data_IF_402451281112
#
_entry.id   IF_402451281112
#
_cell.length_a   1.000
_cell.length_b   1.000
_cell.length_c   1.000
_cell.angle_alpha   90.00
_cell.angle_beta   90.00
_cell.angle_gamma   90.00
#
_symmetry.space_group_name_H-M   'P 1'
#
loop_
_entity.id
_entity.type
_entity.pdbx_description
1 polymer ?
#
# COMPACT_ATOMS: atom_id res chain seq x y z
N UNK A 1 25.08 8.83 21.86
CA UNK A 1 24.00 10.24 21.55
C UNK A 1 24.44 11.13 20.73
N UNK A 2 25.75 11.82 20.79
CA UNK A 2 26.13 12.94 20.01
C UNK A 2 26.25 12.09 18.28
N UNK A 3 26.69 10.92 17.90
CA UNK A 3 26.50 10.52 16.51
C UNK A 3 25.67 10.56 16.01
N UNK A 4 24.21 10.35 16.89
CA UNK A 4 22.67 10.30 16.19
C UNK A 4 22.65 11.42 15.59
N UNK A 5 22.45 12.10 17.04
CA UNK A 5 22.47 13.60 16.64
C UNK A 5 22.82 14.42 15.72
N UNK A 6 24.27 14.23 15.51
CA UNK A 6 25.14 14.99 14.23
C UNK A 6 24.83 13.75 13.24
N UNK A 7 24.60 12.55 12.76
CA UNK A 7 24.08 12.11 11.63
C UNK A 7 22.50 12.51 11.14
N UNK A 8 21.79 13.02 12.33
CA UNK A 8 20.27 13.55 12.05
C UNK A 8 20.37 14.83 10.97
N UNK A 9 21.43 15.55 11.70
CA UNK A 9 21.63 17.22 11.27
C UNK A 9 22.40 17.19 9.94
N UNK A 10 23.14 16.26 9.86
CA UNK A 10 24.47 16.06 8.58
C UNK A 10 23.36 15.81 7.59
N UNK A 11 21.73 14.87 7.62
CA UNK A 11 21.16 14.54 6.74
C UNK A 11 20.60 15.41 6.19
N UNK A 12 19.88 16.56 7.16
CA UNK A 12 19.26 17.70 7.08
C UNK A 12 19.33 18.52 6.15
N UNK A 13 20.70 19.07 6.62
CA UNK A 13 21.54 19.94 5.70
C UNK A 13 21.90 19.51 4.61
N UNK A 14 21.91 18.18 4.23
CA UNK A 14 22.19 17.20 3.06
C UNK A 14 21.02 17.52 2.05
N UNK A 15 19.86 17.03 2.53
CA UNK A 15 18.62 17.19 1.89
C UNK A 15 18.31 18.48 1.55
N UNK A 16 18.55 19.72 2.25
CA UNK A 16 18.33 21.36 1.98
C UNK A 16 19.42 21.33 0.87
N UNK A 17 20.50 21.62 1.14
CA UNK A 17 21.85 21.52 0.19
C UNK A 17 21.41 20.46 -1.38
N UNK A 18 21.01 19.76 -1.83
CA UNK A 18 20.88 18.58 -2.57
C UNK A 18 19.41 19.62 -2.94
N UNK A 19 18.74 19.79 -2.26
CA UNK A 19 17.55 20.68 -3.01
C UNK A 19 17.91 22.28 -3.87
N UNK A 20 18.51 22.78 -3.48
CA UNK A 20 19.08 24.07 -3.52
C UNK A 20 19.73 23.93 -4.60
N UNK A 21 21.00 22.83 -4.41
CA UNK A 21 21.36 22.73 -5.77
C UNK A 21 20.80 22.49 -7.00
N UNK A 22 19.97 21.83 -6.86
CA UNK A 22 18.68 21.17 -8.22
C UNK A 22 17.88 22.13 -8.59
N UNK A 23 17.42 23.29 -7.62
CA UNK A 23 16.61 24.34 -7.99
C UNK A 23 17.31 25.25 -8.44
N UNK A 24 19.16 25.25 -7.99
CA UNK A 24 19.86 26.51 -8.88
C UNK A 24 19.82 26.22 -10.37
N UNK A 25 20.45 24.64 -10.57
CA UNK A 25 20.78 23.74 -12.00
C UNK A 25 19.62 23.95 -12.75
N UNK A 26 18.64 23.97 -12.06
CA UNK A 26 17.15 24.15 -13.47
C UNK A 26 16.37 25.70 -12.76
N UNK A 27 17.46 26.47 -12.75
CA UNK A 27 17.27 28.11 -12.96
C UNK A 27 15.68 28.56 -12.16
N UNK A 28 15.46 28.03 -11.33
CA UNK A 28 14.53 28.32 -10.48
C UNK A 28 14.37 29.18 -9.47
N UNK A 29 13.75 30.16 -9.80
CA UNK A 29 13.97 31.75 -9.31
C UNK A 29 13.24 31.43 -7.73
N UNK A 30 13.26 32.20 -6.58
CA UNK A 30 12.71 32.84 -5.76
C UNK A 30 10.75 32.83 -6.30
N UNK A 31 10.29 32.18 -5.56
CA UNK A 31 8.69 32.44 -6.05
C UNK A 31 8.25 33.25 -4.77
N UNK A 32 9.31 33.96 -4.08
CA UNK A 32 7.80 34.82 -3.22
C UNK A 32 9.44 36.29 -3.55
N UNK A 33 8.67 36.99 -4.22
CA UNK A 33 8.86 38.24 -5.17
C UNK A 33 8.84 39.79 -4.29
N UNK A 34 9.26 40.35 -4.87
CA UNK A 34 8.94 41.97 -4.27
C UNK A 34 7.23 42.52 -4.76
N UNK A 35 7.07 41.95 -5.48
CA UNK A 35 5.81 42.05 -6.76
C UNK A 35 5.09 41.04 -5.97
N UNK A 36 5.08 39.95 -5.26
CA UNK A 36 4.05 38.94 -4.66
C UNK A 36 4.67 37.37 -4.86
N UNK A 37 3.75 36.44 -4.95
CA UNK A 37 4.24 35.11 -5.42
C UNK A 37 4.18 35.12 -7.50
N UNK A 38 5.38 34.19 -7.89
CA UNK A 38 5.37 33.86 -8.92
C UNK A 38 4.80 32.27 -8.84
N UNK A 39 3.32 31.99 -9.50
CA UNK A 39 3.11 30.82 -9.08
C UNK A 39 3.51 29.95 -9.72
N UNK A 40 4.79 30.31 -11.43
CA UNK A 40 4.60 29.42 -12.31
C UNK A 40 6.29 29.21 -11.60
N UNK A 41 6.93 30.24 -10.70
CA UNK A 41 8.19 29.44 -9.89
C UNK A 41 8.00 28.45 -8.99
N UNK A 42 6.41 28.82 -8.12
CA UNK A 42 5.91 27.99 -7.25
C UNK A 42 5.66 26.50 -7.75
N UNK A 43 5.46 26.47 -8.88
CA UNK A 43 4.90 25.05 -9.26
C UNK A 43 5.85 24.46 -9.52
N UNK A 44 6.91 25.02 -10.11
CA UNK A 44 8.61 24.77 -10.64
C UNK A 44 9.01 24.03 -9.44
N UNK A 45 9.43 25.06 -8.25
CA UNK A 45 9.99 24.19 -6.56
C UNK A 45 8.80 23.41 -6.17
N UNK A 46 7.90 23.30 -6.64
CA UNK A 46 6.84 22.27 -6.04
C UNK A 46 7.20 20.41 -6.12
N UNK A 47 7.25 20.88 -7.88
CA UNK A 47 7.62 19.76 -8.72
C UNK A 47 8.80 19.20 -8.58
N UNK A 48 9.77 19.98 -8.11
CA UNK A 48 11.41 19.29 -8.09
C UNK A 48 11.48 19.14 -6.39
N UNK A 49 10.48 19.92 -5.46
CA UNK A 49 10.40 19.13 -4.19
C UNK A 49 9.70 17.73 -3.72
N UNK A 50 8.93 17.66 -4.84
CA UNK A 50 7.62 16.11 -4.76
C UNK A 50 8.39 15.39 -5.46
N UNK A 51 8.88 15.62 -6.13
CA UNK A 51 9.69 14.31 -7.25
C UNK A 51 11.07 13.94 -6.89
N UNK A 52 11.90 15.21 -6.47
CA UNK A 52 12.97 14.76 -5.86
C UNK A 52 13.02 13.84 -4.52
N UNK A 53 11.95 14.04 -3.51
CA UNK A 53 11.93 13.25 -2.37
C UNK A 53 11.54 11.66 -2.71
N UNK A 54 10.21 11.49 -3.72
CA UNK A 54 10.17 10.47 -4.37
C UNK A 54 10.69 9.54 -5.31
N UNK A 55 12.13 9.90 -6.33
CA UNK A 55 13.05 9.46 -6.82
C UNK A 55 14.30 8.95 -6.31
N UNK A 56 14.12 9.78 -5.39
CA UNK A 56 15.49 9.69 -4.42
C UNK A 56 15.06 8.23 -3.37
N UNK A 57 14.15 8.46 -2.75
CA UNK A 57 13.57 6.99 -2.30
C UNK A 57 13.31 6.13 -2.72
N UNK A 58 12.92 5.94 -4.07
CA UNK A 58 12.86 4.89 -4.71
C UNK A 58 14.66 3.89 -5.53
N UNK A 59 15.52 4.95 -5.77
CA UNK A 59 16.60 4.86 -5.96
C UNK A 59 17.64 4.15 -4.60
N UNK A 60 16.91 4.54 -3.52
CA UNK A 60 17.68 4.01 -2.27
C UNK A 60 16.56 3.10 -1.84
N UNK A 61 15.79 2.53 -2.25
CA UNK A 61 14.50 1.87 -1.31
C UNK A 61 15.69 -0.27 -0.96
N UNK A 62 15.88 0.00 -2.29
CA UNK A 62 16.79 -1.62 -2.43
C UNK A 62 17.85 -1.68 -1.23
N UNK A 63 18.51 -0.50 -1.30
CA UNK A 63 19.80 -0.32 -0.63
C UNK A 63 19.18 -0.44 0.74
N UNK A 64 18.66 0.57 0.77
CA UNK A 64 17.57 0.58 2.59
C UNK A 64 17.41 -0.72 2.67
N UNK A 65 16.31 -0.86 2.35
CA UNK A 65 16.48 -2.42 2.84
C UNK A 65 16.90 -3.24 3.21
N UNK A 66 17.62 -3.89 2.40
CA UNK A 66 18.98 -4.23 2.92
C UNK A 66 19.33 -4.13 4.29
N UNK A 67 19.85 -2.60 4.23
CA UNK A 67 20.79 -3.07 5.40
C UNK A 67 19.79 -2.47 6.70
N UNK A 68 18.71 -2.10 6.25
CA UNK A 68 17.32 -1.79 7.39
C UNK A 68 17.31 -3.10 7.57
N UNK A 69 16.54 -4.27 7.11
CA UNK A 69 16.14 -5.26 7.73
C UNK A 69 17.48 -6.65 7.89
N UNK A 70 18.41 -6.39 7.30
CA UNK A 70 19.88 -7.30 7.51
C UNK A 70 19.78 -8.26 6.50
N UNK A 71 19.06 -8.15 5.39
CA UNK A 71 18.66 -9.06 3.89
C UNK A 71 19.64 -9.85 3.97
N UNK A 72 20.19 -10.87 3.81
CA UNK A 72 21.10 -11.63 3.66
C UNK A 72 20.70 -12.17 2.04
N UNK A 73 21.36 -11.43 1.08
CA UNK A 73 21.28 -11.86 -0.53
C UNK A 73 21.54 -13.42 -0.66
N UNK A 74 20.87 -14.30 -1.25
CA UNK A 74 21.03 -15.53 -1.62
C UNK A 74 21.88 -15.55 -2.77
N UNK A 75 23.48 -15.86 -3.23
CA UNK A 75 24.15 -16.05 -4.64
C UNK A 75 23.38 -17.25 -4.84
N UNK A 76 23.22 -17.02 -6.17
CA UNK A 76 22.71 -18.87 -6.81
C UNK A 76 24.41 -19.43 -7.16
N UNK A 77 25.22 -18.71 -7.02
CA UNK A 77 26.72 -19.20 -7.40
C UNK A 77 27.59 -20.00 -6.41
N UNK A 78 26.83 -19.50 -4.81
CA UNK A 78 27.52 -20.00 -4.12
C UNK A 78 27.38 -21.19 -3.17
N UNK A 79 28.03 -21.90 -2.70
CA UNK A 79 27.02 -23.14 -1.13
C UNK A 79 25.71 -22.78 -1.00
N UNK A 80 24.81 -22.92 -1.53
CA UNK A 80 23.04 -22.42 -0.85
C UNK A 80 22.74 -23.66 0.13
N UNK A 81 22.56 -23.59 1.04
CA UNK A 81 21.75 -24.56 1.43
C UNK A 81 20.32 -25.49 0.85
N UNK A 82 19.92 -26.22 0.77
CA UNK A 82 18.93 -26.69 -0.08
C UNK A 82 17.48 -25.96 -0.43
N UNK A 83 17.05 -25.87 0.83
CA UNK A 83 15.98 -24.67 1.13
C UNK A 83 16.30 -23.28 0.81
N UNK A 84 17.19 -22.78 0.23
CA UNK A 84 17.88 -21.31 -0.06
C UNK A 84 17.72 -21.49 -1.15
N UNK A 85 18.57 -22.96 -2.09
CA UNK A 85 18.60 -22.96 -3.47
C UNK A 85 16.92 -23.30 -4.26
N UNK A 86 16.27 -23.63 -3.75
CA UNK A 86 14.95 -23.90 -3.75
C UNK A 86 13.85 -22.90 -3.88
N UNK A 87 14.48 -21.70 -2.69
CA UNK A 87 13.44 -20.08 -2.49
C UNK A 87 14.15 -19.64 -3.74
N UNK A 88 15.33 -19.20 -4.22
CA UNK A 88 16.05 -19.08 -5.75
C UNK A 88 15.13 -19.42 -6.45
N UNK A 89 15.10 -20.68 -6.66
CA UNK A 89 14.48 -21.25 -8.15
C UNK A 89 13.15 -21.19 -8.69
N UNK A 90 12.50 -21.55 -7.26
CA UNK A 90 10.94 -20.71 -7.45
C UNK A 90 10.88 -19.30 -7.74
N UNK A 91 11.32 -18.93 -7.03
CA UNK A 91 10.76 -16.72 -7.02
C UNK A 91 11.97 -16.54 -8.82
N UNK A 92 12.71 -17.27 -9.24
CA UNK A 92 13.01 -17.16 -11.05
C UNK A 92 12.40 -17.71 -11.60
N UNK A 93 11.69 -18.58 -11.12
CA UNK A 93 10.67 -19.40 -12.04
C UNK A 93 9.40 -18.63 -12.40
N UNK A 94 9.06 -17.89 -11.40
CA UNK A 94 8.08 -17.04 -11.14
C UNK A 94 8.17 -15.74 -11.96
N UNK A 95 9.27 -15.25 -11.96
CA UNK A 95 9.97 -14.22 -12.54
C UNK A 95 9.72 -14.13 -13.89
N UNK A 96 10.00 -15.28 -14.46
CA UNK A 96 10.23 -15.41 -15.71
C UNK A 96 8.40 -16.04 -16.16
N UNK A 97 7.61 -16.57 -15.61
CA UNK A 97 6.41 -16.68 -15.96
C UNK A 97 5.78 -15.58 -16.21
N UNK A 98 6.28 -14.23 -14.83
CA UNK A 98 5.60 -13.11 -15.00
C UNK A 98 6.20 -12.14 -15.94
N UNK A 99 7.16 -12.52 -17.09
CA UNK A 99 8.06 -11.77 -17.94
C UNK A 99 8.52 -11.23 -17.34
N UNK A 100 9.40 -11.33 -16.38
CA UNK A 100 10.67 -10.02 -15.93
C UNK A 100 11.58 -10.37 -17.07
N UNK A 101 12.40 -9.31 -17.65
CA UNK A 101 13.10 -9.45 -18.58
C UNK A 101 14.89 -9.21 -17.58
N UNK A 102 14.53 -9.65 -16.29
CA UNK A 102 15.84 -9.97 -15.72
C UNK A 102 15.43 -10.42 -13.92
N UNK A 103 16.29 -11.44 -13.76
CA UNK A 103 15.66 -12.10 -12.24
C UNK A 103 15.80 -11.54 -10.88
N UNK A 104 14.71 -10.82 -10.40
CA UNK A 104 15.12 -10.41 -8.96
C UNK A 104 16.08 -10.75 -8.34
N UNK A 105 17.06 -10.28 -7.39
CA UNK A 105 17.85 -10.48 -6.28
C UNK A 105 16.45 -11.89 -5.47
N UNK A 106 17.10 -12.69 -4.49
CA UNK A 106 16.13 -13.54 -3.45
C UNK A 106 16.99 -13.30 -2.67
N UNK A 107 16.55 -13.03 -1.07
CA UNK A 107 17.41 -12.68 0.05
C UNK A 107 16.18 -13.32 1.04
N UNK A 108 16.65 -13.86 2.06
CA UNK A 108 16.23 -13.91 3.64
C UNK A 108 16.77 -12.55 4.69
N UNK A 109 15.80 -13.00 5.44
CA UNK A 109 16.08 -12.03 6.61
C UNK A 109 15.63 -12.75 8.07
N UNK A 110 16.21 -12.13 9.14
CA UNK A 110 15.96 -12.88 10.37
C UNK A 110 14.77 -12.38 10.92
N UNK A 111 13.47 -12.68 11.23
CA UNK A 111 12.26 -12.19 11.95
C UNK A 111 11.39 -13.25 12.30
N UNK A 112 11.11 -13.48 13.15
CA UNK A 112 9.80 -14.26 13.94
C UNK A 112 8.30 -14.12 13.27
N UNK A 113 8.61 -13.22 12.71
CA UNK A 113 7.08 -12.14 11.52
C UNK A 113 7.33 -13.44 10.43
N UNK A 114 6.15 -13.56 10.49
CA UNK A 114 5.57 -13.93 8.71
C UNK A 114 5.43 -12.95 8.02
N UNK A 115 6.48 -12.78 6.76
CA UNK A 115 6.48 -11.38 5.88
C UNK A 115 7.27 -12.08 4.98
N UNK A 116 7.07 -11.10 3.96
CA UNK A 116 7.67 -11.19 2.37
C UNK A 116 7.20 -9.96 1.89
N UNK A 117 8.65 -8.96 1.38
CA UNK A 117 8.43 -8.34 0.55
C UNK A 117 9.18 -8.23 -0.94
N UNK A 118 8.67 -7.26 -1.85
CA UNK A 118 9.45 -6.96 -2.93
C UNK A 118 9.96 -5.75 -3.35
N UNK A 119 11.12 -5.26 -3.47
CA UNK A 119 11.58 -3.82 -3.24
C UNK A 119 12.37 -3.28 -4.81
N UNK A 120 12.44 -2.37 -5.02
CA UNK A 120 13.78 -1.94 -5.99
C UNK A 120 13.08 -0.70 -7.10
N UNK A 121 14.46 0.07 -7.67
CA UNK A 121 13.77 0.45 -8.43
C UNK A 121 13.69 0.74 -9.77
N UNK A 122 13.59 -0.04 -10.58
CA UNK A 122 13.03 -1.00 -11.53
C UNK A 122 12.33 -2.51 -11.67
N UNK A 123 12.19 -2.72 -12.59
CA UNK A 123 11.62 -4.23 -12.63
C UNK A 123 13.11 -4.82 -12.63
N UNK A 124 14.06 -4.33 -13.43
CA UNK A 124 15.38 -5.32 -13.68
C UNK A 124 16.50 -5.00 -12.59
N UNK A 125 15.89 -3.96 -11.46
CA UNK A 125 16.96 -3.93 -10.26
C UNK A 125 15.93 -4.34 -8.76
N UNK A 126 15.33 -5.20 -8.80
CA UNK A 126 14.44 -5.88 -8.40
C UNK A 126 14.93 -6.52 -7.12
N UNK A 127 14.36 -6.99 -5.77
CA UNK A 127 14.80 -7.73 -4.62
C UNK A 127 13.10 -8.00 -4.32
N UNK A 128 13.32 -9.70 -4.21
CA UNK A 128 12.17 -9.95 -3.24
C UNK A 128 13.28 -10.86 -1.92
N UNK A 129 12.92 -10.50 -0.71
CA UNK A 129 12.56 -11.08 0.41
C UNK A 129 11.68 -11.64 1.21
N UNK A 130 12.62 -12.93 1.81
CA UNK A 130 11.28 -13.69 2.61
C UNK A 130 11.92 -14.02 4.31
N UNK A 131 11.20 -13.76 5.40
CA UNK A 131 11.94 -13.42 6.65
C UNK A 131 11.91 -15.42 7.21
N UNK A 132 12.67 -14.98 7.91
CA UNK A 132 12.69 -17.00 8.75
C UNK A 132 11.45 -17.32 9.08
N UNK A 133 10.74 -16.56 9.95
CA UNK A 133 9.60 -17.08 10.52
C UNK A 133 8.33 -17.49 9.05
N UNK A 134 8.65 -16.82 8.02
CA UNK A 134 7.84 -16.88 6.98
C UNK A 134 8.16 -18.80 6.15
N UNK A 135 9.34 -18.57 6.57
CA UNK A 135 9.57 -20.30 5.67
C UNK A 135 9.62 -21.28 7.09
N UNK A 136 9.89 -21.04 8.42
CA UNK A 136 9.34 -21.72 9.13
C UNK A 136 7.96 -22.19 9.50
N UNK A 137 6.87 -21.07 9.10
CA UNK A 137 5.47 -21.32 9.46
C UNK A 137 4.61 -21.96 8.18
N UNK A 138 4.86 -21.73 7.13
CA UNK A 138 3.91 -21.70 5.96
C UNK A 138 4.72 -22.75 5.32
N UNK A 139 4.06 -23.62 4.64
CA UNK A 139 4.27 -24.65 3.99
C UNK A 139 4.37 -24.14 2.34
N UNK A 140 4.91 -24.98 1.69
CA UNK A 140 5.71 -24.79 0.43
C UNK A 140 4.66 -24.47 -0.50
N UNK A 141 2.98 -24.78 -0.46
CA UNK A 141 1.93 -23.89 -1.66
C UNK A 141 1.25 -22.81 -0.77
N UNK A 142 1.58 -22.47 0.25
CA UNK A 142 1.60 -21.11 0.95
C UNK A 142 2.59 -19.75 0.50
N UNK A 143 3.59 -20.50 0.69
CA UNK A 143 4.96 -19.51 0.36
C UNK A 143 4.98 -19.21 -0.77
N UNK A 144 4.77 -20.05 -1.86
CA UNK A 144 4.74 -19.81 -3.64
C UNK A 144 3.56 -18.95 -3.87
N UNK A 145 2.25 -19.16 -3.28
CA UNK A 145 1.53 -18.62 -3.58
C UNK A 145 1.83 -16.68 -2.82
N UNK A 146 2.12 -16.66 -1.91
CA UNK A 146 3.38 -14.60 -1.41
C UNK A 146 4.10 -14.61 -2.39
N UNK A 147 4.84 -15.01 -3.01
CA UNK A 147 6.25 -15.08 -3.48
C UNK A 147 5.90 -14.46 -4.83
N UNK A 148 4.48 -15.41 -6.02
CA UNK A 148 3.64 -15.25 -6.67
C UNK A 148 3.09 -13.12 -6.84
N UNK A 149 2.32 -13.41 -5.87
CA UNK A 149 1.94 -11.89 -4.90
C UNK A 149 3.19 -10.89 -5.06
N UNK A 150 4.22 -11.43 -4.47
CA UNK A 150 5.28 -9.92 -4.11
C UNK A 150 5.71 -10.01 -6.18
N UNK A 151 6.22 -10.90 -6.58
CA UNK A 151 6.38 -11.06 -7.65
C UNK A 151 5.72 -10.13 -8.91
N UNK A 152 4.00 -10.11 -8.52
CA UNK A 152 3.25 -9.61 -9.50
C UNK A 152 3.55 -8.22 -9.25
N UNK A 153 4.10 -7.57 -8.20
CA UNK A 153 3.96 -6.30 -7.71
C UNK A 153 5.39 -6.13 -8.77
N UNK A 154 6.54 -6.60 -8.95
CA UNK A 154 7.39 -6.14 -9.17
C UNK A 154 7.52 -6.32 -10.83
N UNK A 155 6.54 -7.12 -11.22
CA UNK A 155 6.15 -7.23 -12.79
C UNK A 155 4.74 -6.23 -13.51
N UNK A 156 4.14 -5.76 -12.33
CA UNK A 156 3.40 -4.43 -12.63
C UNK A 156 3.85 -3.26 -12.55
N UNK A 157 5.21 -3.17 -11.83
CA UNK A 157 6.09 -2.15 -11.43
C UNK A 157 5.20 -0.81 -10.90
N UNK A 158 4.68 -1.58 -9.66
CA UNK A 158 4.30 -0.77 -8.71
C UNK A 158 4.92 0.04 -7.85
N UNK A 159 6.02 -0.49 -7.55
CA UNK A 159 7.08 0.64 -6.68
C UNK A 159 6.86 2.37 -7.69
N UNK A 160 7.25 1.51 -8.54
CA UNK A 160 7.56 2.84 -9.46
C UNK A 160 5.71 3.84 -9.62
N UNK A 161 5.07 3.25 -10.15
CA UNK A 161 3.88 3.79 -10.30
C UNK A 161 3.44 4.46 -8.93
N UNK A 162 3.60 3.99 -7.36
CA UNK A 162 3.33 4.29 -6.20
C UNK A 162 4.45 5.80 -5.94
N UNK A 163 5.42 5.69 -6.30
CA UNK A 163 6.48 6.55 -6.29
C UNK A 163 6.02 7.94 -6.98
N UNK A 164 5.33 7.80 -8.65
CA UNK A 164 5.03 8.59 -9.58
C UNK A 164 3.88 9.62 -8.93
N UNK A 165 2.65 8.65 -7.91
CA UNK A 165 1.93 9.15 -7.45
C UNK A 165 1.69 9.94 -6.19
N UNK A 166 2.91 9.42 -5.37
CA UNK A 166 3.51 9.87 -4.28
C UNK A 166 4.01 11.57 -4.69
N UNK A 167 4.96 11.88 -5.87
CA UNK A 167 5.32 12.33 -6.46
C UNK A 167 4.28 13.88 -6.26
N UNK A 168 3.41 13.31 -7.29
CA UNK A 168 2.55 14.17 -7.70
C UNK A 168 1.49 14.63 -6.49
N UNK A 169 1.31 13.88 -5.97
CA UNK A 169 0.51 14.20 -4.41
C UNK A 169 1.13 15.52 -4.07
N UNK A 170 2.41 14.91 -3.45
CA UNK A 170 3.54 15.68 -2.79
C UNK A 170 3.52 16.96 -3.66
N UNK A 171 3.73 17.25 -4.94
CA UNK A 171 4.07 18.23 -5.19
C UNK A 171 2.45 19.83 -5.47
N UNK A 172 1.47 18.81 -5.32
CA UNK A 172 -0.03 19.60 -5.08
C UNK A 172 -0.33 20.13 -3.59
N UNK A 173 0.35 19.20 -2.92
CA UNK A 173 0.58 19.81 -1.47
C UNK A 173 1.22 20.71 -1.31
N UNK A 174 2.23 20.35 -1.47
CA UNK A 174 3.55 21.93 -1.52
C UNK A 174 2.77 23.16 -2.23
N UNK A 175 2.30 22.77 -3.41
CA UNK A 175 1.77 24.01 -4.30
C UNK A 175 1.09 24.75 -3.37
N UNK A 176 -0.27 24.10 -3.31
CA UNK A 176 -1.79 24.57 -2.73
C UNK A 176 -1.40 25.07 -1.19
N UNK A 177 -0.65 24.62 -0.27
CA UNK A 177 -0.20 24.86 0.55
C UNK A 177 0.08 26.24 0.76
N UNK A 178 1.35 26.77 0.30
CA UNK A 178 1.70 27.72 -0.20
C UNK A 178 1.10 28.68 -1.07
N UNK A 179 0.04 28.38 -1.98
CA UNK A 179 -0.84 29.20 -2.75
C UNK A 179 -1.78 29.61 -1.28
N UNK A 180 -2.44 28.75 -0.80
CA UNK A 180 -3.52 29.16 0.61
C UNK A 180 -2.74 30.06 1.44
N UNK A 181 -1.21 29.57 1.76
CA UNK A 181 -1.06 30.37 2.94
C UNK A 181 -0.78 31.85 2.78
N UNK A 182 -0.26 32.58 1.28
CA UNK A 182 -0.23 33.44 0.71
C UNK A 182 -1.02 34.42 0.61
N UNK A 183 -2.40 33.47 0.43
CA UNK A 183 -3.56 34.36 0.25
C UNK A 183 -4.29 34.69 1.83
N UNK A 184 -3.69 33.64 2.84
CA UNK A 184 -3.96 34.25 4.44
C UNK A 184 -3.53 35.22 4.71
N UNK A 185 -2.06 35.16 4.45
CA UNK A 185 -1.01 36.81 5.01
C UNK A 185 -1.23 37.71 4.49
N UNK A 186 -1.51 37.35 2.64
CA UNK A 186 -2.46 39.09 2.24
C UNK A 186 -3.82 39.22 2.86
N UNK A 187 -4.85 38.56 3.32
CA UNK A 187 -5.70 39.07 4.18
C UNK A 187 -4.81 40.12 5.95
N UNK A 188 -4.24 38.96 6.27
CA UNK A 188 -3.70 39.77 7.66
C UNK A 188 -3.00 40.94 7.34
N UNK A 189 -2.47 41.05 6.12
CA UNK A 189 -1.65 42.18 5.94
C UNK A 189 -2.05 43.64 6.05
N UNK A 190 -3.45 43.36 5.90
CA UNK A 190 -4.32 44.92 5.83
C UNK A 190 -4.65 45.97 7.08
N UNK A 191 -4.49 44.80 7.90
CA UNK A 191 -4.45 45.56 9.13
C UNK A 191 -3.56 45.69 10.25
N UNK A 192 -2.19 45.75 10.08
CA UNK A 192 -0.80 46.46 11.11
C UNK A 192 0.23 46.74 10.65
N UNK A 193 0.42 47.92 10.74
CA UNK A 193 1.72 48.45 10.36
C UNK A 193 3.38 48.50 10.85
N UNK A 194 3.41 47.39 11.66
CA UNK A 194 4.47 46.64 12.50
C UNK A 194 5.10 45.45 12.55
N UNK A 195 6.32 45.40 12.27
CA UNK A 195 7.02 44.61 11.44
C UNK A 195 6.86 42.78 12.14
N UNK A 196 6.81 41.99 11.66
CA UNK A 196 7.30 40.68 11.95
C UNK A 196 5.79 39.47 12.20
N UNK A 197 4.81 39.94 12.61
CA UNK A 197 3.33 39.66 12.38
C UNK A 197 3.05 38.72 10.89
N UNK A 198 3.28 39.00 10.34
CA UNK A 198 3.21 38.45 8.81
C UNK A 198 3.73 37.18 8.01
N UNK A 199 5.05 37.20 8.82
CA UNK A 199 6.14 36.09 8.54
C UNK A 199 5.61 34.38 9.77
N UNK A 200 4.94 34.71 10.87
CA UNK A 200 4.70 33.99 11.73
C UNK A 200 3.30 33.65 11.25
N UNK A 201 2.29 34.61 11.06
CA UNK A 201 0.81 33.71 10.19
C UNK A 201 1.13 33.14 8.84
N UNK A 202 1.85 33.56 8.03
CA UNK A 202 2.38 32.49 6.97
C UNK A 202 3.15 31.12 6.79
N UNK A 203 4.07 31.19 8.43
CA UNK A 203 4.92 29.66 8.76
C UNK A 203 3.44 29.01 9.25
N UNK A 204 2.78 29.61 10.18
CA UNK A 204 1.86 28.71 10.93
C UNK A 204 0.51 28.16 9.52
N UNK A 205 0.55 29.16 8.92
CA UNK A 205 -0.80 29.08 8.11
C UNK A 205 -0.56 27.61 6.73
N UNK A 206 1.31 27.56 6.71
CA UNK A 206 1.50 27.11 5.62
C UNK A 206 1.58 25.31 6.10
N UNK A 207 1.92 25.27 7.42
CA UNK A 207 1.60 24.25 8.35
C UNK A 207 0.08 23.55 8.16
N UNK A 208 -0.80 24.27 8.83
CA UNK A 208 -2.19 23.93 8.52
C UNK A 208 -2.35 23.37 7.38
N UNK A 209 -2.27 24.14 6.06
CA UNK A 209 -2.57 23.59 4.62
C UNK A 209 -1.76 22.49 4.39
N UNK A 210 -0.55 22.62 4.97
CA UNK A 210 0.58 21.27 4.40
C UNK A 210 -0.18 20.13 5.28
N UNK A 211 -0.81 20.18 6.26
CA UNK A 211 -1.18 19.11 6.86
C UNK A 211 -2.99 18.44 6.24
N UNK A 212 -3.73 19.94 5.87
CA UNK A 212 -5.04 19.43 5.28
C UNK A 212 -4.81 19.09 4.00
N UNK A 213 -3.72 18.93 3.01
CA UNK A 213 -4.09 19.19 1.77
C UNK A 213 -3.14 17.72 1.86
N UNK A 214 -2.18 17.24 2.60
CA UNK A 214 -1.90 15.91 3.12
C UNK A 214 -2.52 14.88 3.08
N UNK A 215 -3.54 15.19 4.48
CA UNK A 215 -4.78 14.73 4.58
C UNK A 215 -5.58 14.22 3.42
N UNK A 216 -6.19 15.21 2.28
CA UNK A 216 -6.53 14.91 1.27
C UNK A 216 -6.01 14.28 0.33
N UNK A 217 -4.93 14.12 0.39
CA UNK A 217 -3.84 13.30 -0.99
C UNK A 217 -4.02 11.81 -0.43
N UNK A 218 -3.74 11.99 0.79
CA UNK A 218 -3.72 10.70 1.07
C UNK A 218 -4.70 9.76 1.08
N UNK A 219 -6.12 10.37 0.92
CA UNK A 219 -7.01 9.72 -0.12
C UNK A 219 -6.66 8.80 -1.62
N UNK A 220 -6.25 9.75 -2.35
CA UNK A 220 -6.12 9.42 -3.67
C UNK A 220 -4.54 8.04 -3.72
N UNK A 221 -3.58 8.39 -2.66
CA UNK A 221 -2.58 7.32 -2.62
C UNK A 221 -3.45 5.98 -1.89
N UNK A 222 -4.05 6.33 -1.24
CA UNK A 222 -4.78 4.73 -0.28
C UNK A 222 -5.94 3.98 -1.56
N UNK A 223 -6.46 4.84 -2.18
CA UNK A 223 -7.41 4.24 -3.20
C UNK A 223 -6.47 3.63 -4.36
N UNK A 224 -5.21 4.40 -4.70
CA UNK A 224 -4.11 3.67 -5.66
C UNK A 224 -3.72 2.56 -5.08
N UNK A 225 -3.16 2.31 -3.86
CA UNK A 225 -2.73 1.25 -3.10
C UNK A 225 -4.08 0.35 -3.30
N UNK A 226 -4.91 0.69 -2.96
CA UNK A 226 -6.14 -0.64 -2.67
C UNK A 226 -6.23 -1.25 -4.55
N UNK A 227 -5.62 -0.84 -5.62
CA UNK A 227 -6.05 -1.12 -6.88
C UNK A 227 -4.71 -2.03 -7.00
N UNK A 228 -4.03 -1.37 -6.49
CA UNK A 228 -2.18 -2.38 -6.88
C UNK A 228 -2.40 -3.71 -6.27
N UNK A 229 -3.06 -3.71 -4.84
CA UNK A 229 -3.48 -4.93 -4.22
C UNK A 229 -4.16 -6.05 -4.71
N UNK A 230 -5.65 -5.71 -5.06
CA UNK A 230 -6.14 -6.32 -6.21
C UNK A 230 -5.44 -6.67 -7.85
N UNK A 231 -5.20 -5.97 -8.25
CA UNK A 231 -3.94 -6.54 -9.68
C UNK A 231 -2.67 -7.93 -8.80
N UNK A 232 -2.08 -7.13 -8.08
CA UNK A 232 -1.25 -8.28 -7.24
C UNK A 232 -1.88 -9.46 -7.33
N UNK A 233 -2.87 -9.35 -6.57
CA UNK A 233 -3.45 -10.85 -6.22
C UNK A 233 -4.37 -11.69 -7.13
N UNK A 234 -4.68 -10.68 -8.31
CA UNK A 234 -5.21 -11.26 -9.42
C UNK A 234 -3.69 -11.83 -10.26
N UNK A 235 -2.59 -11.37 -10.22
CA UNK A 235 -1.34 -11.62 -10.82
C UNK A 235 -0.40 -12.97 -10.28
N UNK A 236 -0.69 -13.15 -8.91
CA UNK A 236 0.14 -14.33 -8.01
C UNK A 236 -1.24 -15.58 -8.31
N UNK A 237 -2.69 -15.51 -8.04
CA UNK A 237 -3.48 -16.70 -8.36
C UNK A 237 -3.00 -17.00 -10.12
N UNK A 238 -3.07 -15.80 -11.15
CA UNK A 238 -2.74 -16.74 -12.14
C UNK A 238 -1.15 -17.04 -12.85
N UNK A 239 -0.16 -16.75 -11.75
CA UNK A 239 1.37 -17.23 -11.50
C UNK A 239 0.79 -18.65 -10.64
N UNK A 240 0.92 -18.96 -9.92
CA UNK A 240 1.14 -19.52 -8.51
C UNK A 240 -0.41 -20.47 -8.50
N UNK A 241 -1.23 -19.97 -9.24
CA UNK A 241 -2.91 -20.58 -9.00
C UNK A 241 -3.73 -20.37 -8.22
N UNK A 242 -4.82 -20.35 -8.22
CA UNK A 242 -5.96 -19.94 -7.16
C UNK A 242 -5.97 -20.18 -5.99
N UNK A 243 -5.59 -21.73 -6.20
CA UNK A 243 -5.58 -22.40 -4.72
C UNK A 243 -4.21 -22.33 -4.29
N UNK A 244 -3.25 -22.23 -4.09
CA UNK A 244 -2.39 -22.06 -3.91
C UNK A 244 -2.58 -20.46 -3.05
N UNK A 245 -2.83 -19.09 -3.88
CA UNK A 245 -3.19 -18.14 -3.22
C UNK A 245 -3.78 -18.06 -2.44
N UNK A 246 -5.24 -18.52 -2.10
CA UNK A 246 -5.84 -19.03 -1.10
C UNK A 246 -5.79 -19.94 -0.31
N UNK A 247 -4.60 -20.79 -0.06
CA UNK A 247 -4.00 -21.39 0.90
C UNK A 247 -3.05 -20.35 1.50
N UNK A 248 -2.70 -19.28 0.74
CA UNK A 248 -1.42 -18.37 1.26
C UNK A 248 -2.05 -17.13 2.15
N UNK A 249 -3.35 -16.70 1.70
CA UNK A 249 -3.88 -15.46 2.65
C UNK A 249 -4.62 -16.51 3.70
N UNK A 250 -5.10 -17.52 3.86
CA UNK A 250 -5.49 -18.30 4.91
C UNK A 250 -4.36 -18.92 5.98
N UNK A 251 -3.51 -19.08 5.52
CA UNK A 251 -2.42 -19.47 6.43
C UNK A 251 -2.11 -18.24 7.12
N UNK A 252 -1.46 -16.81 6.29
CA UNK A 252 -1.03 -15.78 6.55
C UNK A 252 -2.06 -15.18 8.06
N UNK A 253 -3.58 -15.01 7.92
CA UNK A 253 -4.88 -14.85 8.14
C UNK A 253 -4.26 -15.57 9.73
N UNK A 254 -3.87 -17.10 10.13
CA UNK A 254 -4.03 -17.75 10.98
C UNK A 254 -2.30 -17.57 11.44
N UNK A 255 -1.65 -16.97 11.05
CA UNK A 255 0.06 -16.53 11.80
C UNK A 255 -0.27 -14.99 12.36
N UNK A 256 -1.50 -14.24 12.05
CA UNK A 256 -1.85 -12.95 12.40
C UNK A 256 -2.61 -13.81 13.58
N UNK A 257 -3.41 -14.68 13.99
CA UNK A 257 -4.46 -14.49 15.03
C UNK A 257 -3.48 -15.19 16.26
N UNK A 258 -2.33 -15.83 16.09
CA UNK A 258 -1.18 -16.34 16.76
C UNK A 258 -0.41 -14.98 18.09
N UNK A 259 0.14 -14.11 16.72
CA UNK A 259 0.59 -13.53 17.19
C UNK A 259 0.20 -12.69 18.51
N UNK A 260 -1.79 -12.15 18.39
CA UNK A 260 -2.03 -11.47 18.94
C UNK A 260 -2.48 -11.65 19.90
N UNK A 261 -2.00 -13.28 20.38
CA UNK A 261 -3.07 -13.81 21.81
C UNK A 261 -1.09 -14.02 22.35
N UNK A 262 -0.01 -13.94 22.11
CA UNK A 262 0.99 -13.84 22.56
C UNK A 262 1.77 -12.71 23.07
N UNK A 263 2.03 -12.10 23.90
CA UNK A 263 2.94 -10.80 24.11
C UNK A 263 3.45 -9.58 24.04
N UNK A 264 2.96 -8.35 24.64
CA UNK A 264 4.22 -8.09 24.95
C UNK A 264 4.84 -6.72 23.69
N UNK A 265 4.13 -6.06 23.42
CA UNK A 265 4.39 -4.61 22.17
C UNK A 265 5.30 -3.48 22.54
N UNK A 266 6.44 -4.01 21.87
CA UNK A 266 7.42 -3.08 21.80
C UNK A 266 7.43 -1.92 21.56
N UNK A 267 7.63 -0.45 21.55
CA UNK A 267 7.23 0.60 21.69
C UNK A 267 7.10 1.06 19.92
N UNK A 268 8.52 0.29 19.70
CA UNK A 268 8.39 0.26 17.85
C UNK A 268 7.24 0.11 17.33
N UNK A 269 6.45 -0.93 17.78
CA UNK A 269 5.49 -1.59 17.17
C UNK A 269 4.18 -0.49 17.13
N UNK A 270 4.07 0.19 18.71
CA UNK A 270 3.11 1.20 18.34
C UNK A 270 3.19 2.64 18.08
N UNK A 271 4.33 2.78 17.25
CA UNK A 271 4.22 3.82 16.44
C UNK A 271 5.01 3.25 14.70
N UNK A 272 5.26 1.94 14.95
CA UNK A 272 4.45 1.70 13.74
C UNK A 272 3.13 1.05 13.46
N UNK A 273 2.84 0.04 14.54
CA UNK A 273 0.76 -0.37 14.16
C UNK A 273 -0.27 0.91 14.69
N UNK A 274 0.19 2.22 15.27
CA UNK A 274 -0.93 3.36 15.10
C UNK A 274 -0.88 4.05 13.96
N UNK A 275 0.26 4.45 13.06
CA UNK A 275 0.65 4.36 11.48
C UNK A 275 -0.18 3.30 10.58
N UNK A 276 0.18 2.17 11.05
CA UNK A 276 -0.68 1.05 10.14
C UNK A 276 -2.25 0.89 10.59
N UNK A 277 -2.84 1.21 11.99
CA UNK A 277 -4.16 1.33 12.17
C UNK A 277 -5.17 2.63 11.94
N UNK A 278 -4.20 3.43 12.07
CA UNK A 278 -4.74 5.07 11.22
C UNK A 278 -4.76 5.09 9.54
N UNK A 279 -4.36 4.19 8.91
CA UNK A 279 -4.10 3.99 7.72
C UNK A 279 -5.00 2.68 6.85
N UNK A 280 -5.61 1.71 7.92
CA UNK A 280 -6.28 0.70 7.85
C UNK A 280 -7.46 0.72 8.70
N UNK A 281 -8.09 1.94 9.57
CA UNK A 281 -8.97 2.28 10.48
C UNK A 281 -9.66 3.55 10.22
N UNK A 282 -9.12 4.28 9.30
CA UNK A 282 -10.48 5.56 8.63
C UNK A 282 -11.65 4.77 7.96
N UNK A 283 -12.66 4.01 8.71
CA UNK A 283 -13.62 4.02 8.03
C UNK A 283 -14.68 5.04 7.05
N UNK A 284 -13.92 4.87 5.95
CA UNK A 284 -14.78 5.42 4.95
C UNK A 284 -16.00 4.90 4.52
N UNK A 285 -17.49 5.71 4.30
CA UNK A 285 -18.71 4.29 4.03
C UNK A 285 -18.63 3.94 2.83
N UNK A 286 -19.21 3.13 2.49
CA UNK A 286 -18.82 2.14 0.98
C UNK A 286 -19.61 3.36 -0.37
N UNK A 287 -18.68 3.76 -0.89
CA UNK A 287 -19.19 4.32 -2.15
C UNK A 287 -20.17 3.93 -2.84
N UNK A 288 -21.31 4.36 -3.55
CA UNK A 288 -22.06 3.57 -4.36
C UNK A 288 -21.53 3.31 -5.15
N UNK A 289 -21.66 2.06 -5.96
CA UNK A 289 -21.50 1.16 -7.10
C UNK A 289 -21.56 1.67 -8.62
N UNK A 290 -21.69 2.71 -9.83
CA UNK A 290 -22.16 2.64 -10.76
C UNK A 290 -22.98 1.24 -11.13
N UNK A 291 -24.50 2.02 -11.34
CA UNK A 291 -25.74 1.21 -11.51
C UNK A 291 -25.93 0.96 -12.89
N UNK A 292 -25.48 -0.12 -13.09
CA UNK A 292 -25.45 -0.68 -15.04
C UNK A 292 -26.07 -2.60 -14.24
N UNK A 293 -27.31 -2.15 -15.43
CA UNK A 293 -28.13 -3.58 -15.67
C UNK A 293 -28.35 -4.60 -14.80
N UNK A 294 -29.68 -5.06 -14.59
CA UNK A 294 -30.12 -5.80 -14.13
C UNK A 294 -30.75 -7.34 -14.64
N UNK A 295 -29.28 -8.26 -14.53
CA UNK A 295 -30.41 -9.40 -14.76
C UNK A 295 -31.19 -10.37 -14.08
N UNK A 296 -32.40 -10.16 -14.41
CA UNK A 296 -32.97 -10.54 -13.35
C UNK A 296 -33.27 -12.47 -13.70
N UNK A 297 -32.63 -13.16 -13.11
CA UNK A 297 -32.86 -14.39 -13.39
C UNK A 297 -34.50 -14.99 -13.41
N UNK A 298 -35.35 -15.35 -14.11
CA UNK A 298 -36.52 -15.89 -13.83
C UNK A 298 -37.03 -17.26 -13.29
N UNK A 299 -37.44 -17.20 -11.70
CA UNK A 299 -37.69 -18.39 -11.47
C UNK A 299 -38.94 -18.91 -12.34
N UNK A 300 -39.17 -19.98 -12.03
CA UNK A 300 -40.46 -20.50 -13.03
C UNK A 300 -41.13 -21.11 -11.47
N UNK A 301 -42.69 -20.57 -11.54
CA UNK A 301 -43.51 -20.71 -10.62
C UNK A 301 -43.98 -21.96 -10.20
N UNK A 302 -43.64 -22.64 -9.07
CA UNK A 302 -44.69 -23.65 -8.59
C UNK A 302 -45.62 -23.51 -7.55
N UNK A 303 -46.99 -23.98 -7.92
CA UNK A 303 -47.90 -23.80 -7.72
C UNK A 303 -48.00 -24.21 -5.87
N UNK A 304 -48.58 -23.50 -5.40
CA UNK A 304 -49.40 -24.07 -4.31
C UNK A 304 -50.34 -25.21 -3.90
N UNK A 305 -50.13 -25.69 -2.70
CA UNK A 305 -51.43 -25.58 -1.88
C UNK A 305 -51.66 -25.96 -0.81
N UNK A 306 -52.78 -25.25 -0.03
CA UNK A 306 -53.53 -24.49 0.90
C UNK A 306 -53.63 -25.52 2.13
N UNK A 307 -53.03 -25.13 3.39
CA UNK A 307 -53.92 -25.11 4.55
C UNK A 307 -53.38 -24.67 6.13
N UNK A 308 -53.98 -24.19 6.77
CA UNK A 308 -54.38 -23.66 8.20
C UNK A 308 -53.13 -23.54 9.09
N UNK A 309 -53.52 -22.17 9.89
CA UNK A 309 -52.73 -21.72 10.72
C UNK A 309 -53.21 -21.99 12.34
N UNK A 310 -52.62 -21.90 13.28
CA UNK A 310 -52.87 -21.82 14.53
C UNK A 310 -51.75 -21.21 14.81
N UNK A 311 -51.12 -20.17 15.90
CA UNK A 311 -51.93 -19.89 17.37
C UNK A 311 -50.97 -19.53 18.71
N UNK A 312 -50.85 -18.38 19.03
CA UNK A 312 -50.37 -18.17 20.39
C UNK A 312 -48.95 -17.10 20.09
N UNK A 313 -48.05 -16.03 20.53
CA UNK A 313 -48.82 -15.59 22.17
C UNK A 313 -47.44 -15.51 22.87
N UNK A 314 -46.41 -14.20 23.02
CA UNK A 314 -45.89 -14.45 24.51
C UNK A 314 -44.30 -14.26 23.78
N UNK A 315 -43.37 -13.25 24.44
CA UNK A 315 -43.50 -12.06 25.20
C UNK A 315 -42.01 -11.84 25.76
N UNK A 316 -41.70 -10.63 26.29
CA UNK A 316 -40.80 -10.05 27.38
C UNK A 316 -39.17 -10.37 26.86
N UNK A 317 -37.96 -9.60 27.34
CA UNK A 317 -37.87 -8.30 27.83
C UNK A 317 -36.40 -8.87 28.24
N UNK A 318 -35.89 -7.27 28.57
CA UNK A 318 -34.54 -7.48 29.35
C UNK A 318 -32.89 -6.75 28.31
N UNK A 319 -33.12 -5.36 28.20
CA UNK A 319 -31.87 -4.38 29.01
C UNK A 319 -31.28 -4.79 30.16
N UNK A 320 -30.05 -4.34 30.89
CA UNK A 320 -29.26 -3.29 30.74
C UNK A 320 -27.76 -2.91 31.09
N UNK A 321 -27.22 -2.26 30.63
CA UNK A 321 -25.93 -1.35 31.18
C UNK A 321 -24.56 -1.76 31.21
N UNK A 322 -23.34 -0.89 31.53
CA UNK A 322 -22.93 0.14 31.77
C UNK A 322 -21.28 0.96 31.75
N UNK A 323 -21.36 2.08 31.57
CA UNK A 323 -20.10 2.95 32.23
C UNK A 323 -18.68 2.70 32.31
N UNK A 324 -17.52 3.31 32.22
CA UNK A 324 -17.35 4.45 32.29
C UNK A 324 -15.41 4.65 32.16
N UNK A 325 -14.68 6.22 31.90
CA UNK A 325 -13.65 6.76 32.07
C UNK A 325 -12.34 6.04 31.55
N UNK A 326 -11.46 6.80 31.36
CA UNK A 326 -11.22 8.42 31.48
C UNK A 326 -9.18 8.82 31.22
N UNK A 327 -9.36 10.06 30.60
CA UNK A 327 -8.00 10.56 31.15
C UNK A 327 -6.68 10.58 29.74
N UNK A 328 -6.53 11.96 29.44
CA UNK A 328 -5.44 11.99 28.05
C UNK A 328 -3.96 12.35 28.43
N UNK A 329 -3.45 12.21 26.84
CA UNK A 329 -2.12 13.08 27.40
C UNK A 329 -1.52 13.49 26.17
N UNK A 330 -0.80 14.56 25.75
CA UNK A 330 -0.40 14.93 24.65
C UNK A 330 1.56 14.06 23.70
N UNK A 331 1.21 14.32 22.66
CA UNK A 331 2.74 14.50 22.16
C UNK A 331 2.83 15.28 20.69
N UNK A 332 3.94 15.96 20.25
CA UNK A 332 4.12 16.60 19.30
C UNK A 332 4.72 16.08 17.97
N UNK A 333 4.20 16.30 16.79
CA UNK A 333 4.36 16.55 15.43
C UNK A 333 5.96 16.16 15.28
N UNK A 334 6.26 15.38 13.86
CA UNK A 334 6.70 15.78 13.06
C UNK A 334 6.43 14.88 11.78
N UNK A 335 6.43 15.31 10.22
CA UNK A 335 6.13 14.22 9.55
C UNK A 335 7.03 14.57 8.13
N UNK A 336 7.62 13.73 8.26
CA UNK A 336 8.47 13.18 6.78
C UNK A 336 9.29 12.05 6.50
N UNK A 337 8.74 11.20 6.31
CA UNK A 337 9.43 9.62 5.39
C UNK A 337 8.55 9.28 4.56
N UNK A 338 8.13 8.83 3.05
CA UNK A 338 7.04 8.05 3.05
C UNK A 338 7.85 6.64 2.96
N UNK A 339 6.81 5.56 3.24
CA UNK A 339 7.61 4.03 2.79
C UNK A 339 6.30 3.11 2.88
N UNK A 340 6.02 2.71 1.71
CA UNK A 340 5.34 1.27 1.18
C UNK A 340 5.03 0.31 2.30
N UNK A 341 3.98 -0.05 2.83
CA UNK A 341 3.32 -0.91 3.33
C UNK A 341 2.26 -1.51 2.33
N UNK A 342 2.28 -3.22 2.36
CA UNK A 342 1.36 -3.72 1.91
C UNK A 342 0.09 -4.29 3.10
N UNK A 343 -1.01 -4.56 2.66
CA UNK A 343 -2.03 -4.55 3.67
C UNK A 343 -2.62 -5.78 3.02
N UNK A 344 -2.76 -7.02 3.83
CA UNK A 344 -3.76 -8.12 3.75
C UNK A 344 -5.10 -7.57 4.56
N UNK A 345 -6.16 -7.49 4.01
CA UNK A 345 -7.83 -7.48 4.44
C UNK A 345 -8.71 -8.50 3.65
N UNK A 346 -9.37 -9.22 4.94
CA UNK A 346 -10.67 -9.71 4.63
C UNK A 346 -12.07 -9.91 3.28
N UNK A 347 -11.89 -10.94 2.88
CA UNK A 347 -12.57 -11.39 2.27
C UNK A 347 -13.80 -12.04 2.58
N UNK A 348 -14.77 -10.98 2.26
CA UNK A 348 -16.68 -11.21 2.66
C UNK A 348 -16.81 -12.10 1.16
N UNK A 349 -17.60 -13.33 1.50
CA UNK A 349 -18.37 -14.07 0.78
C UNK A 349 -19.26 -12.98 -0.37
N UNK A 350 -19.00 -13.83 -1.89
CA UNK A 350 -19.62 -14.41 -2.71
C UNK A 350 -19.17 -14.54 -4.11
N UNK A 351 -19.24 -15.89 -4.93
CA UNK A 351 -18.81 -17.04 -5.98
C UNK A 351 -17.73 -17.06 -5.87
N UNK A 352 -17.77 -18.47 -5.42
CA UNK A 352 -17.72 -19.62 -6.12
C UNK A 352 -18.90 -19.89 -6.63
N UNK A 353 -19.07 -20.98 -7.76
CA UNK A 353 -19.66 -21.48 -8.21
C UNK A 353 -18.77 -23.10 -8.90
N UNK A 354 -18.80 -24.51 -8.14
CA UNK A 354 -17.76 -25.01 -9.16
C UNK A 354 -18.45 -25.99 -10.25
N UNK A 355 -18.43 -25.82 -11.18
CA UNK A 355 -18.99 -26.75 -12.42
C UNK A 355 -17.23 -27.90 -12.08
N UNK A 356 -17.76 -29.12 -11.58
CA UNK A 356 -17.15 -30.18 -11.72
C UNK A 356 -17.79 -31.22 -13.28
N UNK A 357 -17.16 -32.48 -13.17
CA UNK A 357 -17.06 -33.27 -14.86
C UNK A 357 -18.22 -34.03 -14.12
N UNK A 358 -18.80 -34.41 -15.17
CA UNK A 358 -18.22 -35.76 -16.11
C UNK A 358 -19.31 -36.65 -17.30
N UNK A 359 -19.09 -36.72 -17.92
CA UNK A 359 -19.18 -38.23 -18.73
C UNK A 359 -20.72 -38.12 -19.22
N UNK A 360 -20.28 -38.44 -20.48
CA UNK A 360 -21.74 -39.37 -21.34
C UNK A 360 -22.29 -38.95 -22.51
N UNK A 361 -21.49 -39.39 -23.99
CA UNK A 361 -22.20 -39.68 -25.42
C UNK A 361 -22.92 -40.77 -25.30
N UNK A 362 -24.13 -40.60 -25.81
CA UNK A 362 -24.41 -41.40 -27.39
C UNK A 362 -24.42 -40.88 -27.95
N UNK A 363 -24.41 -41.36 -29.60
CA UNK A 363 -24.22 -41.01 -31.08
C UNK A 363 -25.76 -40.24 -31.58
N UNK A 364 -25.74 -40.02 -32.92
CA UNK A 364 -26.58 -40.81 -33.83
C UNK A 364 -25.75 -39.76 -35.31
N UNK A 365 -25.72 -40.51 -36.41
CA UNK A 365 -26.42 -40.43 -37.88
C UNK A 365 -25.39 -39.27 -38.42
N UNK A 366 -24.67 -39.59 -39.63
CA UNK A 366 -24.25 -39.45 -40.68
C UNK A 366 -25.57 -39.22 -41.65
N UNK A 367 -25.92 -38.43 -42.84
CA UNK A 367 -25.62 -38.76 -44.12
C UNK A 367 -24.50 -38.27 -44.95
N UNK A 368 -24.08 -39.05 -46.28
CA UNK A 368 -23.29 -38.89 -47.42
C UNK A 368 -24.00 -37.81 -48.04
N UNK A 369 -23.69 -37.64 -48.51
CA UNK A 369 -24.44 -36.99 -50.46
C UNK A 369 -23.09 -35.64 -50.76
N UNK A 370 -22.20 -36.00 -51.58
CA UNK A 370 -22.27 -35.99 -53.30
C UNK A 370 -22.17 -34.99 -54.03
N UNK A 371 -21.01 -34.58 -54.57
CA UNK A 371 -20.67 -33.84 -55.80
C UNK A 371 -20.37 -32.60 -56.24
N UNK A 372 -19.66 -32.23 -56.52
CA UNK A 372 -18.63 -31.02 -57.60
C UNK A 372 -17.31 -31.34 -56.99
#
# INVERSE_FOLDING_TARGET
>A
MMKRILLFLAVNVLVVVTIGIVTSVLGIRPYITQYGIDFQALLAFSAVVGFSGAFISLALSRVMAKWMMGVQVLDPQAHLSNDARELVVQVHRLAKQAGLSAMPQVGVYESEEVNAFATGPTKNRSLVAVSSGLLARMDQQAVEGVLAHEISHVANGDMVTMTLIQGVINTFVVFLSRVAAYVVTMFFRRDEDEGGFPYLVNMIAVIVFDILFSILGSIVVMYFSRIREFRADAGGARLAGRERMVHALESLKKSVELVDSGSGRSPFFLSWALKEKLSSSSHAPPWPRPSGGSCRRLSPASSRPIRRGHGGIGGLGGRPRRNSHGDGLFIVRSPGAGELILHVRRWHDRHAEPRGPDAGLPGKSSPRGRNA
#
